data_IF_841546526362
#
_entry.id   IF_841546526362
#
_cell.length_a   1.000
_cell.length_b   1.000
_cell.length_c   1.000
_cell.angle_alpha   90.00
_cell.angle_beta   90.00
_cell.angle_gamma   90.00
#
_symmetry.space_group_name_H-M   'P 1'
#
loop_
_entity.id
_entity.type
_entity.pdbx_description
1 polymer ?
#
# COMPACT_ATOMS: atom_id res chain seq x y z
N UNK A 1 -11.55 13.03 25.93
CA UNK A 1 -10.90 12.58 24.69
C UNK A 1 -10.57 13.78 23.38
N UNK A 2 -9.34 14.71 23.13
CA UNK A 2 -9.37 15.38 21.94
C UNK A 2 -10.24 14.66 20.53
N UNK A 3 -11.12 15.49 20.67
CA UNK A 3 -11.87 14.51 19.21
C UNK A 3 -10.65 14.97 18.75
N UNK A 4 -9.80 15.62 18.03
CA UNK A 4 -8.82 15.52 16.92
C UNK A 4 -7.73 13.90 17.03
N UNK A 5 -7.75 13.94 17.96
CA UNK A 5 -6.72 12.40 18.23
C UNK A 5 -7.75 11.57 17.99
N UNK A 6 -9.27 10.90 18.25
CA UNK A 6 -9.75 10.39 17.84
C UNK A 6 -10.13 10.10 16.20
N UNK A 7 -10.39 11.34 15.88
CA UNK A 7 -10.21 11.56 14.24
C UNK A 7 -9.10 10.98 13.64
N UNK A 8 -7.71 11.37 14.13
CA UNK A 8 -6.50 10.61 13.71
C UNK A 8 -6.32 9.30 14.07
N UNK A 9 -6.83 9.01 14.83
CA UNK A 9 -6.69 7.25 15.45
C UNK A 9 -7.98 6.16 13.80
N UNK A 10 -9.10 7.34 14.12
CA UNK A 10 -9.75 6.53 12.85
C UNK A 10 -9.56 6.62 11.49
N UNK A 11 -8.61 7.42 11.47
CA UNK A 11 -7.74 7.47 9.91
C UNK A 11 -7.15 6.66 9.66
N UNK A 12 -6.14 6.23 10.47
CA UNK A 12 -5.02 5.07 11.24
C UNK A 12 -5.70 3.86 10.66
N UNK A 13 -7.02 3.88 11.33
CA UNK A 13 -7.53 2.54 11.11
C UNK A 13 -8.36 2.49 10.17
N UNK A 14 -8.92 3.03 9.23
CA UNK A 14 -8.96 3.52 7.80
C UNK A 14 -8.10 3.07 6.85
N UNK A 15 -6.95 3.62 6.97
CA UNK A 15 -6.20 3.15 6.31
C UNK A 15 -5.29 1.81 6.58
N UNK A 16 -5.52 1.02 7.37
CA UNK A 16 -5.27 -0.31 7.91
C UNK A 16 -6.23 -0.96 7.16
N UNK A 17 -7.32 -0.73 7.54
CA UNK A 17 -8.19 -1.46 7.16
C UNK A 17 -8.68 -1.63 5.66
N UNK A 18 -8.10 -0.67 4.76
CA UNK A 18 -8.71 -0.75 3.43
C UNK A 18 -7.17 -1.63 2.88
N UNK A 19 -5.94 -1.28 3.48
CA UNK A 19 -5.10 -2.18 3.28
C UNK A 19 -4.89 -4.16 3.25
N UNK A 20 -5.56 -4.59 4.27
CA UNK A 20 -5.86 -5.54 4.85
C UNK A 20 -7.02 -6.40 3.89
N UNK A 21 -8.04 -5.26 3.39
CA UNK A 21 -9.07 -5.55 2.66
C UNK A 21 -8.26 -5.76 1.43
N UNK A 22 -7.50 -4.98 0.78
CA UNK A 22 -6.89 -5.13 -0.67
C UNK A 22 -6.24 -6.60 -0.64
N UNK A 23 -5.34 -6.85 0.20
CA UNK A 23 -4.83 -8.43 0.64
C UNK A 23 -5.26 -9.58 0.85
N UNK A 24 -6.61 -9.19 1.74
CA UNK A 24 -8.01 -10.54 1.78
C UNK A 24 -8.63 -10.77 0.61
N UNK A 25 -8.75 -9.69 -0.19
CA UNK A 25 -9.20 -9.49 -1.99
C UNK A 25 -8.74 -10.02 -3.30
N UNK A 26 -7.22 -10.09 -2.59
CA UNK A 26 -6.22 -10.73 -3.53
C UNK A 26 -6.03 -12.29 -3.38
N UNK A 27 -6.01 -12.80 -2.24
CA UNK A 27 -5.91 -13.95 -1.77
C UNK A 27 -7.27 -14.87 -1.78
N UNK A 28 -8.53 -14.49 -1.74
CA UNK A 28 -9.72 -14.07 -2.44
C UNK A 28 -9.71 -14.97 -3.72
N UNK A 29 -9.15 -13.96 -4.71
CA UNK A 29 -9.12 -14.40 -5.59
C UNK A 29 -8.50 -15.75 -6.32
N UNK A 30 -7.59 -15.52 -5.27
CA UNK A 30 -6.11 -16.81 -5.40
C UNK A 30 -7.47 -18.27 -5.33
N UNK A 31 -8.32 -18.07 -4.45
CA UNK A 31 -8.96 -19.55 -4.11
C UNK A 31 -10.13 -19.63 -4.98
N UNK A 32 -11.08 -18.32 -5.50
CA UNK A 32 -11.75 -18.16 -6.29
C UNK A 32 -11.23 -19.28 -7.93
N UNK A 33 -10.22 -19.04 -7.96
CA UNK A 33 -9.55 -19.59 -9.42
C UNK A 33 -9.04 -20.41 -9.22
N UNK A 34 -9.76 -21.52 -7.71
CA UNK A 34 -8.38 -22.46 -8.12
C UNK A 34 -7.02 -22.73 -8.18
N UNK A 35 -6.45 -21.79 -7.42
CA UNK A 35 -4.86 -21.81 -7.97
C UNK A 35 -4.51 -22.69 -6.49
N UNK A 36 -3.60 -22.92 -6.68
CA UNK A 36 -2.46 -23.36 -5.48
C UNK A 36 -1.38 -22.37 -5.27
N UNK A 37 -1.34 -22.28 -4.16
CA UNK A 37 0.10 -21.48 -3.53
C UNK A 37 1.05 -21.41 -4.62
N UNK A 38 1.59 -22.90 -5.23
CA UNK A 38 2.91 -23.42 -6.04
C UNK A 38 2.32 -22.83 -7.71
N UNK A 39 1.01 -23.28 -8.10
CA UNK A 39 0.67 -22.46 -9.45
C UNK A 39 1.13 -21.01 -9.27
N UNK A 40 0.68 -20.33 -8.32
CA UNK A 40 0.89 -19.01 -8.09
C UNK A 40 2.55 -18.28 -7.94
N UNK A 41 3.02 -19.47 -7.23
CA UNK A 41 4.79 -18.94 -7.46
C UNK A 41 5.62 -19.81 -8.55
N UNK A 42 5.03 -19.80 -9.35
CA UNK A 42 5.53 -20.25 -11.04
C UNK A 42 4.95 -19.68 -11.50
N UNK A 43 3.61 -18.64 -11.96
CA UNK A 43 3.41 -17.36 -12.17
C UNK A 43 4.34 -15.89 -11.94
N UNK A 44 4.53 -15.99 -10.71
CA UNK A 44 5.41 -15.04 -10.35
C UNK A 44 7.03 -15.48 -10.37
N UNK A 45 7.30 -16.45 -10.90
CA UNK A 45 8.41 -16.80 -10.54
C UNK A 45 9.39 -16.61 -9.36
N UNK A 46 8.93 -17.48 -8.39
CA UNK A 46 9.03 -17.43 -6.60
C UNK A 46 9.08 -18.25 -6.22
N UNK A 47 9.45 -19.29 -5.41
CA UNK A 47 9.08 -20.25 -4.67
C UNK A 47 7.69 -19.75 -3.67
N UNK A 48 7.05 -21.53 -3.71
CA UNK A 48 5.92 -21.54 -3.46
C UNK A 48 6.50 -20.84 -1.77
N UNK A 49 7.40 -20.81 -0.92
CA UNK A 49 6.92 -20.18 0.74
C UNK A 49 7.74 -18.86 0.25
N UNK A 50 8.16 -18.11 -0.66
CA UNK A 50 7.74 -16.87 -0.54
C UNK A 50 6.42 -16.52 -1.02
N UNK A 51 5.38 -17.59 -1.76
CA UNK A 51 3.71 -17.21 -1.70
C UNK A 51 3.00 -17.16 -0.24
N UNK A 52 3.59 -18.59 0.25
CA UNK A 52 3.28 -18.60 1.71
C UNK A 52 3.71 -17.38 2.76
N UNK A 53 4.72 -17.01 2.86
CA UNK A 53 4.93 -16.09 3.52
C UNK A 53 4.30 -14.61 2.87
N UNK A 54 3.99 -14.13 1.61
CA UNK A 54 2.91 -12.91 1.24
C UNK A 54 1.80 -13.43 1.94
N UNK A 55 0.97 -14.56 1.91
CA UNK A 55 -0.41 -14.79 2.34
C UNK A 55 -0.70 -14.78 3.52
N UNK A 56 0.34 -14.69 4.41
CA UNK A 56 0.43 -14.34 5.84
C UNK A 56 -0.45 -13.30 6.48
N UNK A 57 -0.87 -13.28 7.57
CA UNK A 57 -1.73 -12.24 8.43
C UNK A 57 -1.09 -10.88 8.50
N UNK A 58 0.64 -10.96 8.85
CA UNK A 58 1.55 -10.07 9.88
C UNK A 58 2.21 -10.02 8.30
N UNK A 59 1.98 -10.26 7.09
CA UNK A 59 2.77 -9.90 5.91
C UNK A 59 2.53 -8.51 5.70
N UNK A 60 3.85 -8.06 4.98
CA UNK A 60 3.90 -6.29 4.82
C UNK A 60 4.75 -6.42 3.44
N UNK A 61 3.83 -7.07 2.09
CA UNK A 61 4.38 -6.72 1.01
C UNK A 61 5.25 -5.84 0.43
N UNK A 62 5.77 -5.49 -0.53
CA UNK A 62 6.02 -4.53 -1.38
C UNK A 62 4.92 -4.14 -2.61
N UNK A 63 4.64 -3.19 -2.89
CA UNK A 63 3.97 -3.40 -3.80
C UNK A 63 4.10 -3.52 -5.08
N UNK A 64 5.31 -3.76 -5.14
CA UNK A 64 6.05 -4.13 -6.52
C UNK A 64 5.31 -6.13 -6.62
N UNK A 65 5.35 -6.51 -4.87
CA UNK A 65 4.90 -7.91 -4.87
C UNK A 65 3.86 -8.08 -4.92
N UNK A 66 2.87 -7.23 -4.84
CA UNK A 66 1.38 -7.15 -4.54
C UNK A 66 0.84 -6.78 -6.21
N UNK A 67 1.40 -6.60 -7.30
CA UNK A 67 1.22 -6.10 -8.59
C UNK A 67 1.65 -7.49 -9.16
N UNK A 68 2.43 -7.91 -9.08
CA UNK A 68 3.61 -9.81 -9.46
C UNK A 68 2.18 -10.44 -8.58
N UNK A 69 1.87 -10.37 -7.36
CA UNK A 69 0.37 -11.56 -7.27
C UNK A 69 -0.92 -11.03 -7.89
N UNK A 70 -1.44 -10.18 -8.46
CA UNK A 70 -2.43 -9.28 -8.85
C UNK A 70 -2.12 -10.08 -10.46
N UNK A 71 -1.54 -9.85 -11.13
CA UNK A 71 -1.45 -10.19 -12.44
C UNK A 71 -1.40 -12.04 -12.01
N UNK A 72 -1.09 -12.45 -11.47
CA UNK A 72 -0.65 -14.05 -11.07
C UNK A 72 -1.94 -14.94 -10.93
N UNK A 73 -2.98 -13.95 -10.24
CA UNK A 73 -4.07 -14.21 -9.92
C UNK A 73 -5.45 -13.71 -10.82
N UNK A 74 -5.67 -13.13 -12.32
CA UNK A 74 -5.56 -12.15 -13.25
C UNK A 74 -6.58 -10.89 -12.28
N UNK A 75 -6.12 -10.41 -11.30
CA UNK A 75 -7.11 -9.42 -10.35
C UNK A 75 -6.13 -8.15 -11.50
N UNK A 76 -7.29 -7.20 -11.35
CA UNK A 76 -7.14 -5.69 -11.44
C UNK A 76 -7.07 -5.00 -10.23
N UNK A 77 -5.62 -4.47 -9.88
CA UNK A 77 -5.96 -3.25 -8.72
C UNK A 77 -6.11 -1.86 -9.33
N UNK A 78 -7.53 -0.99 -8.53
CA UNK A 78 -7.64 0.22 -8.85
C UNK A 78 -7.16 0.98 -7.32
N UNK A 79 -6.12 2.31 -7.59
CA UNK A 79 -5.40 3.20 -6.20
C UNK A 79 -7.01 4.13 -6.30
N UNK A 80 -7.54 4.87 -5.30
CA UNK A 80 -8.13 6.11 -5.01
C UNK A 80 -7.30 6.83 -4.36
N UNK A 81 -7.34 8.06 -4.95
CA UNK A 81 -6.72 8.71 -3.08
C UNK A 81 -7.49 9.87 -3.30
N UNK A 82 -8.13 10.43 -2.45
CA UNK A 82 -8.74 11.30 -1.90
C UNK A 82 -8.43 12.41 -0.59
N UNK A 83 -8.48 13.85 -1.32
CA UNK A 83 -8.53 14.45 0.57
C UNK A 83 -9.21 14.01 1.08
N UNK A 84 -8.49 13.73 2.48
CA UNK A 84 -9.44 13.12 3.52
C UNK A 84 -9.65 15.10 4.94
N UNK A 85 -8.26 15.64 4.46
CA UNK A 85 -8.73 16.59 4.98
C UNK A 85 -10.10 17.42 6.12
N UNK A 86 -10.12 17.90 7.19
CA UNK A 86 -11.70 18.04 7.45
C UNK A 86 -11.60 19.37 7.52
N UNK A 87 -10.17 20.53 7.38
CA UNK A 87 -10.25 22.06 7.13
C UNK A 87 -8.86 22.09 6.63
N UNK A 88 -8.45 23.47 6.03
CA UNK A 88 -7.10 23.99 5.58
C UNK A 88 -6.06 23.42 7.10
N UNK A 89 -4.99 22.66 6.94
CA UNK A 89 -4.63 21.70 7.67
C UNK A 89 -3.75 22.27 8.89
N UNK A 90 -4.21 23.52 9.40
CA UNK A 90 -3.11 23.99 10.33
C UNK A 90 -2.98 23.34 11.91
N UNK A 91 -3.92 21.87 11.89
CA UNK A 91 -4.26 21.33 13.14
C UNK A 91 -3.46 20.14 13.29
N UNK A 92 -3.32 19.50 11.73
CA UNK A 92 -2.49 18.29 11.66
C UNK A 92 -0.94 18.38 12.02
N UNK A 93 -0.08 19.24 11.20
CA UNK A 93 1.16 19.53 11.54
C UNK A 93 1.07 19.50 13.17
N UNK A 94 0.58 20.22 14.17
CA UNK A 94 0.21 20.50 15.37
C UNK A 94 -0.01 18.98 16.30
N UNK A 95 -0.80 18.49 15.81
CA UNK A 95 -0.87 16.87 16.56
C UNK A 95 0.45 16.27 16.29
N UNK A 96 0.44 16.44 14.99
CA UNK A 96 1.59 15.62 14.30
C UNK A 96 2.92 15.78 15.27
N UNK A 97 3.18 17.18 15.85
CA UNK A 97 4.41 17.49 16.36
C UNK A 97 4.39 17.27 17.56
N UNK A 98 2.71 17.20 18.32
CA UNK A 98 2.70 16.92 19.80
C UNK A 98 2.60 15.26 19.97
N UNK A 99 2.60 14.57 19.12
CA UNK A 99 2.44 12.99 19.00
C UNK A 99 4.17 12.80 18.90
N UNK A 100 5.17 13.01 18.32
CA UNK A 100 6.07 12.50 18.53
C UNK A 100 6.94 13.04 19.42
N UNK A 101 6.63 14.64 19.68
CA UNK A 101 7.43 14.92 20.99
C UNK A 101 7.03 14.08 22.40
N UNK A 102 6.30 13.48 22.57
CA UNK A 102 5.96 12.22 23.38
C UNK A 102 6.74 10.88 23.18
N UNK A 103 7.25 10.44 22.22
CA UNK A 103 7.44 8.82 21.84
C UNK A 103 9.23 9.61 21.23
N UNK A 104 10.03 8.38 22.28
CA UNK A 104 11.40 8.88 22.08
C UNK A 104 12.38 8.14 21.04
N UNK A 105 10.98 7.80 19.90
CA UNK A 105 11.66 7.01 18.47
C UNK A 105 11.43 8.30 17.53
N UNK A 106 12.69 8.73 16.68
CA UNK A 106 13.02 9.67 15.67
C UNK A 106 12.35 8.80 14.21
N UNK A 107 11.29 9.17 13.27
CA UNK A 107 11.06 8.67 12.12
C UNK A 107 12.15 9.08 10.93
N UNK A 108 12.34 7.94 10.21
CA UNK A 108 13.33 7.77 9.40
C UNK A 108 12.29 8.81 8.27
N UNK A 109 11.63 9.36 8.24
CA UNK A 109 10.53 10.34 7.44
C UNK A 109 11.04 11.74 7.51
N UNK A 110 11.94 12.14 7.13
CA UNK A 110 12.51 13.62 6.85
C UNK A 110 11.64 14.09 5.49
N UNK A 111 10.75 15.49 5.47
CA UNK A 111 10.65 15.72 4.03
C UNK A 111 11.56 17.26 4.36
N UNK A 112 12.86 16.80 3.74
CA UNK A 112 13.41 18.06 3.07
C UNK A 112 12.94 18.61 1.47
N UNK A 113 11.91 19.33 1.04
CA UNK A 113 12.15 20.90 0.69
C UNK A 113 10.61 21.00 0.09
N UNK A 114 9.81 21.61 0.86
CA UNK A 114 9.31 22.95 0.41
C UNK A 114 9.78 23.76 -0.74
N UNK A 115 9.36 23.54 -1.74
CA UNK A 115 9.68 23.96 -3.34
C UNK A 115 9.08 23.75 -4.07
N UNK A 116 8.13 23.79 -5.11
CA UNK A 116 7.54 23.42 -6.73
C UNK A 116 8.26 22.64 -7.33
N UNK A 117 7.56 21.60 -7.85
CA UNK A 117 7.61 21.20 -9.26
C UNK A 117 6.95 20.13 -9.52
N UNK A 118 5.86 20.68 -9.50
CA UNK A 118 5.01 19.92 -10.91
C UNK A 118 5.40 19.69 -12.32
N UNK A 119 5.30 18.67 -12.81
CA UNK A 119 5.99 17.83 -14.20
C UNK A 119 7.11 17.47 -13.14
N UNK A 120 6.83 15.82 -13.64
CA UNK A 120 7.41 14.64 -13.96
C UNK A 120 7.10 13.23 -13.44
N UNK A 121 5.60 13.17 -14.25
CA UNK A 121 4.95 11.81 -14.54
C UNK A 121 5.59 11.50 -16.44
N UNK A 122 6.82 11.47 -16.41
CA UNK A 122 7.23 10.93 -17.83
C UNK A 122 6.59 9.40 -17.77
N UNK A 123 5.44 9.00 -18.68
CA UNK A 123 4.95 7.97 -19.12
C UNK A 123 6.01 6.11 -19.15
N UNK A 124 5.61 5.67 -18.08
CA UNK A 124 6.14 4.33 -18.56
C UNK A 124 6.46 4.08 -20.02
N UNK A 125 7.58 3.88 -20.88
CA UNK A 125 7.79 3.44 -21.75
C UNK A 125 7.32 1.45 -21.61
N UNK A 126 6.79 1.56 -22.73
CA UNK A 126 6.35 0.61 -22.86
C UNK A 126 7.25 -0.47 -23.79
N UNK A 127 7.86 -1.35 -23.30
CA UNK A 127 8.94 -2.15 -24.27
C UNK A 127 8.06 -3.47 -24.53
N UNK A 128 7.70 -3.73 -25.75
CA UNK A 128 6.98 -4.55 -26.37
C UNK A 128 7.84 -4.92 -27.12
N UNK A 129 8.63 -6.57 -26.84
CA UNK A 129 9.11 -6.81 -27.87
C UNK A 129 8.33 -7.82 -28.64
N UNK A 130 7.99 -7.36 -29.99
CA UNK A 130 8.06 -7.40 -31.29
C UNK A 130 8.93 -9.15 -31.45
N UNK A 131 8.58 -10.39 -31.61
CA UNK A 131 9.12 -11.52 -32.31
C UNK A 131 8.97 -11.29 -33.49
N UNK A 132 10.52 -11.25 -34.26
CA UNK A 132 10.66 -11.59 -35.62
C UNK A 132 12.18 -12.01 -35.74
#
# INVERSE_FOLDING_TARGET
>A
MNEDFSMLEARAAALVASHEQLMRDLIEMRHLHDLTQEVIADRMGVSQPTVAAFERYDSNPTLSTIRRYALAVHARIENKVEDACLNPDHQFDEIVKRSYATSSSVPVFMPRRTEARFEYWSSPKVMIRANG
#
